data_IF_245714695962
#
_entry.id   IF_245714695962
#
_cell.length_a   1.000
_cell.length_b   1.000
_cell.length_c   1.000
_cell.angle_alpha   90.00
_cell.angle_beta   90.00
_cell.angle_gamma   90.00
#
_symmetry.space_group_name_H-M   'P 1'
#
loop_
_entity.id
_entity.type
_entity.pdbx_description
1 polymer ?
#
# COMPACT_ATOMS: atom_id res chain seq x y z
N UNK A 1 0.10 8.29 -6.51
CA UNK A 1 1.53 7.97 -6.50
C UNK A 1 1.85 6.07 -7.23
N UNK A 2 2.75 6.31 -8.20
CA UNK A 2 2.66 5.15 -9.00
C UNK A 2 4.40 4.11 -8.33
N UNK A 3 4.66 3.26 -8.69
CA UNK A 3 5.14 2.14 -8.14
C UNK A 3 5.69 0.92 -9.81
N UNK A 4 6.82 1.24 -9.71
CA UNK A 4 7.50 0.18 -10.82
C UNK A 4 7.98 -1.27 -10.15
N UNK A 5 7.56 -2.44 -10.41
CA UNK A 5 8.47 -4.16 -9.56
C UNK A 5 9.15 -3.76 -11.20
N UNK A 6 10.33 -4.32 -11.22
CA UNK A 6 11.42 -4.80 -11.95
C UNK A 6 10.83 -5.98 -12.23
N UNK A 7 11.22 -6.90 -13.82
CA UNK A 7 10.66 -8.53 -13.82
C UNK A 7 11.40 -9.44 -12.71
N UNK A 8 10.13 -10.35 -12.42
CA UNK A 8 10.88 -10.74 -11.46
C UNK A 8 11.89 -12.36 -11.73
N UNK A 9 12.25 -12.27 -10.87
CA UNK A 9 13.63 -13.29 -11.10
C UNK A 9 13.24 -14.71 -10.88
N UNK A 10 11.68 -15.14 -10.61
CA UNK A 10 11.45 -16.13 -10.25
C UNK A 10 9.93 -16.30 -9.99
N UNK A 11 9.52 -17.06 -10.74
CA UNK A 11 7.66 -17.48 -10.48
C UNK A 11 7.32 -18.38 -8.95
N UNK A 12 6.40 -17.77 -8.36
CA UNK A 12 5.76 -17.82 -7.17
C UNK A 12 4.15 -17.21 -6.66
N UNK A 13 4.30 -17.29 -5.83
CA UNK A 13 2.86 -16.42 -4.79
C UNK A 13 3.49 -15.40 -4.17
N UNK A 14 2.82 -14.43 -4.59
CA UNK A 14 3.88 -12.92 -3.99
C UNK A 14 2.17 -12.57 -3.22
N UNK A 15 2.79 -11.86 -1.87
CA UNK A 15 1.91 -11.39 -0.83
C UNK A 15 2.63 -9.68 -1.31
N UNK A 16 1.65 -8.93 -1.95
CA UNK A 16 1.62 -7.20 -2.16
C UNK A 16 1.20 -7.32 -0.67
N UNK A 17 1.70 -6.03 -0.08
CA UNK A 17 1.57 -4.97 0.55
C UNK A 17 1.84 -3.65 0.86
N UNK A 18 0.86 -2.39 1.61
CA UNK A 18 1.05 -1.18 1.49
C UNK A 18 2.18 -0.88 2.81
N UNK A 19 2.93 -0.42 2.69
CA UNK A 19 3.85 0.35 4.24
C UNK A 19 3.08 1.74 3.96
N UNK A 20 2.97 2.32 5.42
CA UNK A 20 2.57 3.36 5.21
C UNK A 20 3.49 3.76 6.21
N UNK A 21 3.55 5.44 6.45
CA UNK A 21 4.08 6.41 7.38
C UNK A 21 3.30 7.07 7.97
N UNK A 22 3.22 7.95 8.83
CA UNK A 22 2.20 8.85 9.19
C UNK A 22 3.02 9.33 10.57
N UNK A 23 2.88 11.06 10.90
CA UNK A 23 3.15 11.64 12.12
C UNK A 23 2.37 12.25 12.53
N UNK A 24 2.06 12.90 13.62
CA UNK A 24 1.29 13.63 14.49
C UNK A 24 0.60 14.62 13.96
N UNK A 25 1.06 14.96 13.00
CA UNK A 25 0.13 16.23 11.97
C UNK A 25 -1.13 15.14 11.14
N UNK A 26 -1.15 14.10 10.58
CA UNK A 26 -2.12 13.28 10.74
C UNK A 26 -3.59 13.32 11.59
N UNK A 27 -4.80 14.45 10.38
CA UNK A 27 -5.90 14.55 11.12
C UNK A 27 -7.06 13.96 11.45
N UNK A 28 -7.30 12.71 11.03
CA UNK A 28 -7.94 11.64 10.29
C UNK A 28 -7.84 10.26 11.03
N UNK A 29 -8.69 9.80 11.56
CA UNK A 29 -8.71 8.17 12.16
C UNK A 29 -8.30 7.09 11.41
N UNK A 30 -8.86 6.85 10.26
CA UNK A 30 -8.20 6.36 8.87
C UNK A 30 -8.01 6.84 7.97
N UNK A 31 -7.76 6.38 7.18
CA UNK A 31 -7.39 6.50 5.57
C UNK A 31 -8.08 5.42 4.60
N UNK A 32 -8.71 5.80 3.60
CA UNK A 32 -9.08 4.70 1.90
C UNK A 32 -8.19 5.13 1.25
N UNK A 33 -7.91 3.75 0.99
CA UNK A 33 -6.50 3.79 -0.04
C UNK A 33 -7.27 2.78 -1.25
N UNK A 34 -7.35 3.38 -2.44
CA UNK A 34 -6.93 2.64 -3.63
C UNK A 34 -6.37 2.10 -4.84
N UNK A 35 -5.69 0.52 -4.45
CA UNK A 35 -4.20 0.61 -5.21
C UNK A 35 -4.83 -0.86 -6.87
N UNK A 36 -4.52 -0.15 -7.37
CA UNK A 36 -4.15 -0.99 -8.81
C UNK A 36 -2.94 -1.19 -9.24
N UNK A 37 -2.88 -2.49 -9.03
CA UNK A 37 -1.73 -3.45 -9.97
C UNK A 37 -2.00 -4.28 -11.17
N UNK A 38 -1.34 -3.64 -12.29
CA UNK A 38 -1.07 -4.16 -13.57
C UNK A 38 0.29 -4.86 -13.67
N UNK A 39 -0.49 -6.10 -14.00
CA UNK A 39 0.64 -7.31 -14.02
C UNK A 39 1.00 -7.26 -16.16
N UNK A 40 2.45 -6.36 -16.03
CA UNK A 40 2.66 -7.01 -17.46
C UNK A 40 3.93 -8.08 -17.86
N UNK A 41 3.52 -8.48 -19.18
CA UNK A 41 3.03 -7.89 -20.21
C UNK A 41 1.35 -8.32 -20.48
N UNK A 42 0.97 -9.30 -19.49
CA UNK A 42 -0.01 -9.63 -19.88
C UNK A 42 -1.32 -8.31 -19.95
N UNK A 43 -1.12 -7.09 -19.05
CA UNK A 43 -2.49 -6.77 -18.38
C UNK A 43 -3.11 -7.10 -17.83
N UNK A 44 -3.12 -7.96 -17.36
CA UNK A 44 -4.11 -8.20 -15.86
C UNK A 44 -3.96 -7.13 -14.87
N UNK A 45 -5.40 -6.51 -14.96
CA UNK A 45 -5.45 -5.71 -13.58
C UNK A 45 -6.26 -6.04 -12.21
N UNK A 46 -5.77 -5.59 -11.16
CA UNK A 46 -6.23 -6.11 -10.04
C UNK A 46 -6.76 -4.54 -9.13
N UNK A 47 -7.37 -4.16 -8.85
CA UNK A 47 -8.51 -3.33 -7.74
C UNK A 47 -8.46 -3.47 -6.70
N UNK A 48 -7.76 -3.02 -5.70
CA UNK A 48 -8.55 -2.98 -3.96
C UNK A 48 -8.67 -2.14 -3.36
N UNK A 49 -9.70 -2.33 -2.60
CA UNK A 49 -9.77 -0.93 -1.43
C UNK A 49 -9.41 -1.38 -0.30
N UNK A 50 -8.36 -0.39 0.53
CA UNK A 50 -8.36 -0.57 1.70
C UNK A 50 -8.47 0.71 2.63
N UNK A 51 -9.41 0.16 3.64
CA UNK A 51 -9.35 0.74 4.78
C UNK A 51 -8.24 0.81 5.62
N UNK A 52 -6.92 2.06 5.74
CA UNK A 52 -6.63 1.70 6.78
C UNK A 52 -6.95 2.55 8.06
N UNK A 53 -6.91 1.31 8.93
CA UNK A 53 -7.49 2.20 10.25
C UNK A 53 -5.73 2.75 10.84
N UNK A 54 -5.74 3.74 11.39
CA UNK A 54 -4.58 4.73 11.88
C UNK A 54 -3.98 5.58 13.25
N UNK A 55 -5.64 5.47 13.93
CA UNK A 55 -5.31 5.78 15.07
C UNK A 55 -7.00 5.65 15.19
N UNK A 56 -6.92 4.72 16.69
CA UNK A 56 -7.61 3.70 17.64
C UNK A 56 -8.74 4.49 17.79
N UNK A 57 -9.72 4.43 18.06
CA UNK A 57 -11.05 4.80 18.97
C UNK A 57 -10.94 5.84 20.56
N UNK A 58 -9.53 5.26 20.92
CA UNK A 58 -8.76 6.10 22.22
C UNK A 58 -7.94 7.46 21.55
N UNK A 59 -7.54 7.34 20.36
CA UNK A 59 -7.24 8.58 19.94
C UNK A 59 -6.01 8.11 20.01
N UNK A 60 -5.15 6.79 20.36
CA UNK A 60 -3.94 6.68 19.97
C UNK A 60 -3.49 5.59 19.08
N UNK A 61 -2.27 6.17 18.06
CA UNK A 61 -1.98 5.83 16.94
C UNK A 61 -1.86 4.22 17.02
N UNK A 62 -2.27 3.06 16.15
CA UNK A 62 -2.45 1.96 16.47
C UNK A 62 -0.87 1.49 15.46
N UNK A 63 0.04 2.27 15.13
CA UNK A 63 1.22 2.43 14.39
C UNK A 63 2.62 1.76 15.17
N UNK A 64 3.56 1.15 14.50
CA UNK A 64 4.80 1.36 15.63
C UNK A 64 5.34 2.63 15.26
N UNK A 65 6.06 3.12 16.61
CA UNK A 65 7.30 3.79 17.04
C UNK A 65 6.76 4.72 17.50
N UNK A 66 7.53 6.28 17.25
CA UNK A 66 7.72 7.16 18.80
C UNK A 66 6.91 8.59 17.85
N UNK A 67 7.58 9.46 17.14
CA UNK A 67 7.12 10.24 16.42
C UNK A 67 7.20 10.33 15.22
N UNK A 68 7.02 8.72 14.59
CA UNK A 68 6.02 8.63 13.43
C UNK A 68 5.70 7.31 13.32
N UNK A 69 4.69 6.67 13.20
CA UNK A 69 4.35 5.30 13.22
C UNK A 69 3.78 4.99 12.03
N UNK A 70 4.22 3.48 11.40
CA UNK A 70 4.47 2.68 10.55
C UNK A 70 3.12 1.60 10.62
N UNK A 71 2.58 1.29 9.55
CA UNK A 71 1.75 0.62 9.53
C UNK A 71 1.90 -0.82 7.77
N UNK A 72 1.66 -1.81 8.31
CA UNK A 72 1.66 -2.38 7.10
C UNK A 72 -0.01 -2.95 6.69
N UNK A 73 -0.60 -2.56 5.27
CA UNK A 73 -1.93 -3.79 5.15
C UNK A 73 -1.31 -4.25 4.16
N UNK A 74 -2.44 -5.56 4.01
CA UNK A 74 -2.39 -6.58 2.76
C UNK A 74 -3.26 -6.33 1.60
N UNK A 75 -2.75 -6.11 1.29
CA UNK A 75 -3.56 -5.35 -0.10
C UNK A 75 -4.04 -7.02 -1.21
N UNK A 76 -3.15 -7.64 -2.14
CA UNK A 76 -3.31 -8.96 -2.95
C UNK A 76 -2.40 -10.06 -2.70
N UNK A 77 -3.30 -11.10 -2.85
CA UNK A 77 -2.05 -12.41 -3.33
C UNK A 77 -1.69 -12.49 -5.06
N UNK A 78 -0.85 -12.51 -5.50
CA UNK A 78 -0.26 -11.88 -7.29
C UNK A 78 0.07 -13.65 -7.08
N UNK A 79 -0.68 -14.92 -8.29
CA UNK A 79 0.71 -15.41 -9.17
C UNK A 79 1.21 -14.52 -9.92
N UNK A 80 2.85 -14.45 -9.75
CA UNK A 80 3.49 -14.68 -10.95
C UNK A 80 4.51 -15.35 -11.44
N UNK A 81 4.64 -14.69 -12.30
CA UNK A 81 6.11 -15.83 -13.40
C UNK A 81 7.03 -14.93 -13.65
N UNK A 82 8.05 -16.16 -14.07
CA UNK A 82 9.83 -15.12 -14.39
C UNK A 82 9.47 -14.54 -15.61
N UNK A 83 9.92 -13.11 -15.70
CA UNK A 83 9.79 -12.38 -16.41
C UNK A 83 8.41 -11.11 -16.41
N UNK A 84 7.65 -11.30 -15.22
CA UNK A 84 6.43 -10.58 -15.57
C UNK A 84 7.17 -9.46 -14.40
N UNK A 85 6.63 -8.15 -14.86
CA UNK A 85 6.63 -6.52 -14.13
C UNK A 85 5.12 -6.30 -13.24
N UNK A 86 5.47 -5.40 -12.55
CA UNK A 86 4.34 -4.62 -12.19
C UNK A 86 4.19 -3.19 -12.44
N UNK A 87 3.07 -2.42 -12.56
CA UNK A 87 3.09 -1.62 -12.79
C UNK A 87 2.19 -1.01 -11.53
N UNK A 88 2.06 -0.11 -10.67
CA UNK A 88 1.11 0.10 -9.29
C UNK A 88 0.83 1.12 -9.36
N UNK A 89 -0.51 1.59 -9.07
CA UNK A 89 -0.94 2.80 -8.48
C UNK A 89 -1.38 2.86 -7.68
N UNK A 90 -1.77 3.46 -6.53
CA UNK A 90 -1.79 4.26 -4.85
C UNK A 90 -2.53 5.56 -5.20
N UNK A 91 -3.66 5.73 -5.01
CA UNK A 91 -4.28 6.79 -4.21
C UNK A 91 -5.31 6.47 -2.87
N UNK A 92 -5.33 7.85 -2.22
CA UNK A 92 -6.60 8.20 -1.88
C UNK A 92 -7.86 8.11 -2.41
N UNK A 93 -8.91 7.84 -1.27
CA UNK A 93 -10.34 8.06 -1.64
C UNK A 93 -11.04 8.96 -0.94
N UNK A 94 -10.49 10.26 -0.82
CA UNK A 94 -10.79 11.40 0.65
C UNK A 94 -11.53 12.43 -0.26
N UNK A 95 -12.39 12.71 0.12
CA UNK A 95 -12.72 14.16 -0.36
C UNK A 95 -11.49 15.07 -0.18
N UNK A 96 -10.61 15.56 0.88
CA UNK A 96 -9.45 15.94 0.82
C UNK A 96 -8.40 16.07 -0.37
N UNK A 97 -7.86 17.01 -1.03
CA UNK A 97 -7.00 16.37 -1.80
C UNK A 97 -5.75 16.41 -1.38
N UNK A 98 -5.06 17.34 -0.83
CA UNK A 98 -4.10 17.28 0.31
C UNK A 98 -4.46 16.77 1.55
N UNK A 99 -3.63 15.49 2.03
CA UNK A 99 -3.66 14.93 3.36
C UNK A 99 -2.09 15.25 3.95
N UNK A 100 -2.29 16.44 4.61
CA UNK A 100 -1.11 16.31 5.72
C UNK A 100 -0.73 15.14 6.58
N UNK A 101 0.06 14.79 6.64
CA UNK A 101 1.17 13.98 7.75
C UNK A 101 0.97 12.39 7.32
N UNK A 102 0.91 12.29 5.95
CA UNK A 102 1.25 10.95 5.64
C UNK A 102 3.37 11.38 4.90
N UNK A 103 3.81 10.86 5.73
CA UNK A 103 5.05 11.09 5.22
C UNK A 103 5.55 9.61 4.56
N UNK A 104 5.89 8.56 3.97
CA UNK A 104 5.98 7.87 3.42
C UNK A 104 4.65 6.78 2.91
N UNK A 105 4.91 6.47 1.69
CA UNK A 105 4.05 5.29 1.35
C UNK A 105 5.15 3.85 0.72
N UNK A 106 4.70 2.93 0.82
CA UNK A 106 5.54 2.13 -0.06
C UNK A 106 4.87 0.97 -0.36
N UNK A 107 5.51 -0.46 -1.16
CA UNK A 107 4.92 -1.27 -1.86
C UNK A 107 6.24 -2.44 -1.23
N UNK A 108 5.38 -3.36 -0.56
CA UNK A 108 6.46 -4.75 -0.39
C UNK A 108 5.90 -5.86 -1.16
N UNK A 109 6.62 -6.71 -1.85
CA UNK A 109 5.92 -8.09 -2.24
C UNK A 109 6.72 -9.03 -1.26
N UNK A 110 6.11 -9.89 -0.67
CA UNK A 110 6.48 -11.45 -0.05
C UNK A 110 6.33 -12.11 -0.71
N UNK A 111 7.50 -13.27 -1.17
CA UNK A 111 7.14 -14.93 -1.61
C UNK A 111 6.33 -15.23 -0.38
N UNK A 112 5.64 -16.21 -1.05
CA UNK A 112 5.25 -17.38 -0.08
C UNK A 112 5.73 -18.56 -0.30
#
# INVERSE_FOLDING_TARGET
MTFDVPPMCQSGNFQAKLAMRINSSFPFKSLTLIVEQTVLPHRNKYVDTLDCELIGNNGIAQGRGISYYQYDFNITQLKLHQGDSLHIKVRHDMKREILPGISNVGITLIRK
#
